data_IF_342318627144
#
_entry.id   IF_342318627144
#
_cell.length_a   1.000
_cell.length_b   1.000
_cell.length_c   1.000
_cell.angle_alpha   90.00
_cell.angle_beta   90.00
_cell.angle_gamma   90.00
#
_symmetry.space_group_name_H-M   'P 1'
#
loop_
_entity.id
_entity.type
_entity.pdbx_description
1 polymer ?
#
# COMPACT_ATOMS: atom_id res chain seq x y z
N UNK A 1 30.81 -11.41 34.70
CA UNK A 1 29.22 -11.34 34.12
C UNK A 1 28.81 -12.89 33.61
N UNK A 2 27.55 -12.94 34.31
CA UNK A 2 26.86 -14.70 33.82
C UNK A 2 26.31 -14.49 32.54
N UNK A 3 26.24 -15.91 31.96
CA UNK A 3 25.55 -15.92 30.58
C UNK A 3 24.08 -15.30 30.59
N UNK A 4 23.14 -15.47 31.90
CA UNK A 4 21.96 -14.79 32.29
C UNK A 4 21.88 -13.11 32.04
N UNK A 5 22.89 -13.01 32.33
CA UNK A 5 23.48 -11.36 32.37
C UNK A 5 23.40 -10.43 31.20
N UNK A 6 24.23 -12.04 30.05
CA UNK A 6 24.70 -11.49 29.02
C UNK A 6 23.10 -11.12 27.86
N UNK A 7 22.42 -12.43 28.36
CA UNK A 7 20.85 -12.17 27.50
C UNK A 7 20.07 -11.55 27.71
N UNK A 8 19.76 -11.13 28.84
CA UNK A 8 19.14 -9.79 29.40
C UNK A 8 19.87 -8.47 28.90
N UNK A 9 20.67 -8.20 29.07
CA UNK A 9 21.32 -7.12 28.10
C UNK A 9 20.92 -7.08 26.63
N UNK A 10 21.40 -8.40 26.35
CA UNK A 10 20.63 -8.46 24.73
C UNK A 10 19.32 -8.20 24.52
N UNK A 11 18.38 -8.52 25.14
CA UNK A 11 17.13 -8.47 24.97
C UNK A 11 16.70 -6.80 25.22
N UNK A 12 17.56 -6.38 26.75
CA UNK A 12 17.09 -5.03 26.70
C UNK A 12 17.46 -4.07 25.18
N UNK A 13 18.64 -4.18 24.49
CA UNK A 13 19.04 -3.98 23.23
C UNK A 13 18.15 -4.16 22.31
N UNK A 14 17.44 -5.73 22.11
CA UNK A 14 16.74 -5.60 21.03
C UNK A 14 15.05 -4.69 21.32
N UNK A 15 15.05 -4.81 22.71
CA UNK A 15 13.76 -3.67 22.49
C UNK A 15 14.46 -2.01 22.44
N UNK A 16 14.92 -1.55 23.00
CA UNK A 16 15.53 -0.72 22.44
C UNK A 16 15.56 0.01 21.23
N UNK A 17 15.93 -1.43 20.41
CA UNK A 17 15.79 -1.23 18.92
C UNK A 17 14.86 -0.90 18.37
N UNK A 18 13.70 -1.76 18.90
CA UNK A 18 12.38 -1.94 18.32
C UNK A 18 11.56 -1.02 18.80
N UNK A 19 11.55 -0.30 19.80
CA UNK A 19 10.86 1.14 20.19
C UNK A 19 11.58 2.11 19.39
N UNK A 20 12.84 1.92 18.78
CA UNK A 20 13.19 3.08 17.31
C UNK A 20 12.61 2.71 15.96
N UNK A 21 11.60 1.88 16.19
CA UNK A 21 11.21 1.01 14.41
C UNK A 21 12.06 0.40 13.67
N UNK A 22 12.78 -0.46 14.02
CA UNK A 22 14.43 -1.30 13.82
C UNK A 22 13.58 -3.30 14.09
N UNK A 23 12.23 -3.41 14.26
CA UNK A 23 12.05 -4.08 14.67
C UNK A 23 12.20 -5.91 14.30
N UNK A 24 13.29 -5.62 12.26
CA UNK A 24 13.32 -6.54 11.75
C UNK A 24 14.92 -6.63 11.92
N UNK A 25 15.49 -5.76 12.74
CA UNK A 25 16.89 -5.68 13.45
C UNK A 25 17.57 -6.90 13.94
N UNK A 26 18.26 -7.93 13.77
CA UNK A 26 19.10 -9.38 14.43
C UNK A 26 19.90 -8.73 15.13
N UNK A 27 20.03 -8.73 16.54
CA UNK A 27 21.02 -8.64 17.28
C UNK A 27 21.71 -9.98 17.20
N UNK A 28 23.29 -9.92 16.93
CA UNK A 28 23.52 -11.58 17.18
C UNK A 28 25.00 -11.38 17.76
N UNK A 29 24.79 -12.54 18.56
CA UNK A 29 26.18 -12.54 19.54
C UNK A 29 26.88 -13.66 19.12
N UNK A 30 28.53 -13.24 17.99
CA UNK A 30 29.44 -14.16 17.99
C UNK A 30 29.89 -15.32 18.81
N UNK A 31 30.48 -16.23 18.46
CA UNK A 31 31.13 -16.97 19.63
C UNK A 31 32.30 -16.34 20.20
N UNK A 32 32.26 -16.20 21.64
CA UNK A 32 33.11 -15.48 21.95
C UNK A 32 33.83 -16.67 22.83
N UNK A 33 35.64 -16.65 22.41
CA UNK A 33 36.52 -16.75 23.20
C UNK A 33 36.63 -16.41 24.57
N UNK A 34 35.74 -17.05 25.53
CA UNK A 34 36.10 -16.65 27.26
C UNK A 34 37.39 -17.28 28.00
N UNK A 35 38.57 -16.20 27.96
CA UNK A 35 39.55 -16.80 28.59
C UNK A 35 39.34 -16.51 30.24
N UNK A 36 40.02 -17.67 30.74
CA UNK A 36 39.81 -17.90 32.05
C UNK A 36 41.27 -17.85 32.61
N UNK A 37 41.17 -16.18 32.49
CA UNK A 37 42.36 -15.59 33.35
C UNK A 37 42.07 -15.23 35.37
N UNK A 38 42.70 -15.99 35.90
CA UNK A 38 42.66 -15.78 37.43
C UNK A 38 43.02 -14.65 37.46
N UNK A 39 41.85 -13.25 37.83
CA UNK A 39 42.94 -12.04 38.00
C UNK A 39 41.60 -10.78 38.09
N UNK A 40 41.60 -10.08 39.14
CA UNK A 40 40.75 -9.50 39.23
C UNK A 40 40.25 -8.10 38.55
N UNK A 41 40.52 -8.12 37.28
CA UNK A 41 39.47 -7.40 36.50
C UNK A 41 39.37 -8.17 35.11
N UNK A 42 38.60 -8.94 34.90
CA UNK A 42 38.06 -9.10 33.84
C UNK A 42 36.76 -8.41 32.80
N UNK A 43 37.89 -7.52 32.58
CA UNK A 43 37.07 -6.43 31.18
C UNK A 43 36.83 -7.69 30.53
N UNK A 44 35.45 -7.99 30.21
CA UNK A 44 34.59 -9.16 29.21
C UNK A 44 34.36 -8.46 28.07
N UNK A 45 35.42 -8.23 26.82
CA UNK A 45 35.07 -7.12 26.22
C UNK A 45 33.93 -7.72 25.04
N UNK A 46 32.70 -7.56 25.31
CA UNK A 46 31.54 -7.92 24.55
C UNK A 46 31.81 -7.38 23.44
N UNK A 47 31.83 -7.67 22.04
CA UNK A 47 31.45 -7.81 20.69
C UNK A 47 30.38 -8.32 20.28
N UNK A 48 29.44 -7.26 20.41
CA UNK A 48 28.19 -7.26 19.73
C UNK A 48 27.81 -7.45 17.86
N UNK A 49 27.26 -7.65 17.46
CA UNK A 49 26.84 -7.56 15.92
C UNK A 49 25.77 -7.23 15.74
N UNK A 50 25.52 -6.00 15.28
CA UNK A 50 23.81 -5.61 14.64
C UNK A 50 24.09 -6.29 13.14
N UNK A 51 23.22 -7.16 12.96
CA UNK A 51 22.73 -7.38 11.41
C UNK A 51 21.27 -6.56 11.23
N UNK A 52 21.21 -5.73 10.44
CA UNK A 52 20.39 -4.73 9.59
C UNK A 52 19.35 -5.77 8.65
N UNK A 53 18.09 -5.62 8.95
CA UNK A 53 17.41 -6.32 7.48
C UNK A 53 16.99 -5.29 6.59
N UNK A 54 17.12 -6.04 5.39
CA UNK A 54 17.21 -5.26 4.28
C UNK A 54 16.33 -5.97 3.18
N UNK A 55 15.45 -5.38 2.21
CA UNK A 55 14.84 -6.06 1.17
C UNK A 55 15.42 -6.22 0.11
N UNK A 56 15.91 -7.52 -0.09
CA UNK A 56 16.55 -7.79 -1.35
C UNK A 56 15.77 -8.10 -2.47
N UNK A 57 14.36 -8.62 -2.42
CA UNK A 57 13.59 -9.60 -3.52
C UNK A 57 12.22 -9.03 -3.03
N UNK A 58 11.46 -8.39 -4.05
CA UNK A 58 10.04 -8.48 -3.87
C UNK A 58 9.44 -9.02 -4.83
N UNK A 59 8.23 -9.37 -4.40
CA UNK A 59 7.15 -10.26 -5.28
C UNK A 59 5.87 -10.06 -4.56
N UNK A 60 5.83 -9.59 -5.99
CA UNK A 60 3.91 -9.34 -6.52
C UNK A 60 3.32 -10.61 -6.58
N UNK A 61 2.45 -11.23 -5.91
CA UNK A 61 1.48 -12.59 -6.31
C UNK A 61 0.29 -11.98 -6.16
N UNK A 62 -0.79 -12.42 -6.90
CA UNK A 62 -2.27 -12.16 -6.85
C UNK A 62 -2.41 -13.24 -6.13
N UNK A 63 -3.63 -12.10 -4.75
CA UNK A 63 -4.06 -12.59 -3.81
C UNK A 63 -5.28 -13.88 -4.69
N UNK A 64 -5.20 -14.94 -3.76
CA UNK A 64 -6.28 -16.31 -4.14
C UNK A 64 -7.78 -15.90 -3.67
N UNK A 65 -8.18 -14.63 -4.23
CA UNK A 65 -9.90 -14.59 -4.08
C UNK A 65 -10.60 -15.19 -4.59
N UNK A 66 -11.96 -15.02 -4.19
CA UNK A 66 -13.26 -15.53 -4.56
C UNK A 66 -13.35 -15.67 -6.07
N UNK A 67 -12.84 -14.97 -6.67
CA UNK A 67 -13.19 -15.33 -8.45
C UNK A 67 -11.57 -15.53 -8.79
N UNK A 68 -11.34 -17.03 -9.53
CA UNK A 68 -10.25 -17.58 -10.24
C UNK A 68 -9.75 -18.68 -9.20
N UNK A 69 -10.45 -19.54 -8.59
CA UNK A 69 -10.18 -20.91 -8.40
C UNK A 69 -10.15 -21.27 -10.19
N UNK A 70 -9.42 -21.14 -10.62
CA UNK A 70 -9.20 -21.43 -12.03
C UNK A 70 -8.30 -20.49 -12.77
N UNK A 71 -7.16 -20.28 -12.47
CA UNK A 71 -6.26 -20.95 -14.16
C UNK A 71 -5.13 -21.48 -13.25
N UNK A 72 -5.00 -22.70 -13.93
CA UNK A 72 -4.00 -23.92 -13.04
C UNK A 72 -2.39 -23.72 -13.85
N UNK A 73 -1.93 -22.54 -13.15
CA UNK A 73 -0.40 -22.13 -13.65
C UNK A 73 0.18 -21.21 -12.75
N UNK A 74 -0.43 -20.85 -11.79
CA UNK A 74 -0.30 -20.69 -10.55
C UNK A 74 0.76 -21.81 -9.30
N UNK A 75 0.82 -22.65 -10.11
CA UNK A 75 1.98 -23.54 -9.56
C UNK A 75 3.09 -22.27 -9.07
N UNK A 76 3.20 -22.05 -8.53
CA UNK A 76 4.39 -21.66 -7.58
C UNK A 76 5.55 -22.71 -7.33
N UNK A 77 6.02 -23.38 -8.47
CA UNK A 77 7.12 -24.37 -7.96
C UNK A 77 7.88 -23.22 -7.15
N UNK A 78 7.45 -23.53 -5.48
CA UNK A 78 8.47 -23.00 -4.71
C UNK A 78 9.80 -23.66 -4.80
N UNK A 79 10.85 -23.21 -5.31
CA UNK A 79 12.07 -23.58 -5.16
C UNK A 79 12.09 -22.73 -3.52
N UNK A 80 12.63 -23.92 -2.75
CA UNK A 80 12.70 -23.62 -1.10
C UNK A 80 13.02 -22.50 -0.71
N UNK A 81 13.46 -21.77 -1.55
CA UNK A 81 14.24 -20.01 -0.97
C UNK A 81 13.74 -19.02 -1.76
N UNK A 82 13.48 -19.28 -3.32
CA UNK A 82 12.99 -18.07 -3.89
C UNK A 82 11.87 -18.46 -4.94
N UNK A 83 10.86 -17.37 -4.10
CA UNK A 83 9.54 -16.99 -4.72
C UNK A 83 9.86 -16.20 -6.01
N UNK A 84 9.43 -17.05 -7.31
CA UNK A 84 9.52 -16.24 -8.51
C UNK A 84 8.56 -15.59 -8.23
N UNK A 85 7.74 -14.48 -8.70
CA UNK A 85 6.32 -13.82 -8.79
C UNK A 85 6.74 -13.27 -10.09
N UNK A 86 5.33 -13.08 -10.92
CA UNK A 86 5.04 -13.04 -12.34
C UNK A 86 4.06 -11.62 -12.03
N UNK A 87 4.79 -9.88 -12.26
CA UNK A 87 4.34 -8.92 -11.66
C UNK A 87 3.15 -8.47 -12.88
N UNK A 88 2.28 -8.69 -12.71
CA UNK A 88 0.56 -8.47 -12.99
C UNK A 88 0.23 -6.88 -12.35
N UNK A 89 0.91 -6.36 -11.52
CA UNK A 89 0.29 -5.44 -11.04
C UNK A 89 2.12 -4.28 -11.17
N UNK A 90 2.42 -4.06 -12.04
CA UNK A 90 3.73 -3.00 -12.39
C UNK A 90 3.88 -1.51 -11.10
N UNK A 91 2.24 -1.30 -11.02
CA UNK A 91 2.53 0.16 -10.36
C UNK A 91 2.68 -0.47 -8.47
N UNK A 92 1.69 -1.08 -7.89
CA UNK A 92 2.36 -1.95 -6.48
C UNK A 92 3.61 -2.47 -6.36
N UNK A 93 4.03 -2.70 -7.46
CA UNK A 93 5.69 -3.36 -7.87
C UNK A 93 6.69 -1.76 -7.70
N UNK A 94 6.13 -1.10 -8.42
CA UNK A 94 7.34 0.32 -8.09
C UNK A 94 7.04 0.93 -6.69
N UNK A 95 6.01 0.85 -6.21
CA UNK A 95 5.93 1.29 -4.65
C UNK A 95 6.77 0.73 -3.82
N UNK A 96 6.71 -0.93 -3.45
CA UNK A 96 7.35 -1.55 -2.68
C UNK A 96 8.69 -1.89 -3.26
N UNK A 97 9.72 -1.25 -4.76
CA UNK A 97 10.46 -1.60 -5.05
C UNK A 97 11.57 -0.51 -4.24
N UNK A 98 10.95 0.28 -4.02
CA UNK A 98 11.37 1.50 -3.00
C UNK A 98 11.86 1.24 -1.90
N UNK A 99 11.24 0.38 -1.01
CA UNK A 99 12.27 -0.36 -0.29
C UNK A 99 13.50 -0.92 -0.17
N UNK A 100 13.42 -1.27 -1.59
CA UNK A 100 14.75 -1.61 -1.98
C UNK A 100 16.00 -0.64 -1.60
N UNK A 101 15.78 0.83 -1.88
CA UNK A 101 16.63 1.84 -1.82
C UNK A 101 16.90 2.67 -0.49
N UNK A 102 16.09 2.11 0.93
CA UNK A 102 16.13 2.89 1.58
C UNK A 102 17.24 2.03 2.74
N UNK A 103 18.13 0.83 2.29
CA UNK A 103 19.02 0.56 2.96
C UNK A 103 18.92 0.02 4.10
N UNK A 104 18.22 0.37 4.82
CA UNK A 104 18.08 -0.57 6.39
C UNK A 104 16.01 -0.48 6.41
N UNK A 105 15.40 -2.17 6.65
CA UNK A 105 14.02 -2.06 6.48
C UNK A 105 13.81 -1.48 7.76
N UNK A 106 12.90 -0.52 8.30
CA UNK A 106 12.31 -0.18 9.02
C UNK A 106 10.67 -0.53 9.09
N UNK A 107 9.81 -0.39 9.98
CA UNK A 107 9.05 -0.70 10.24
C UNK A 107 8.15 0.53 9.69
N UNK A 108 7.97 1.63 9.93
CA UNK A 108 7.90 2.72 9.35
C UNK A 108 7.93 2.81 7.75
N UNK A 109 8.71 2.95 7.45
CA UNK A 109 9.22 2.58 5.90
C UNK A 109 9.08 1.72 5.19
N UNK A 110 8.19 0.57 5.67
CA UNK A 110 7.63 -0.41 5.16
C UNK A 110 5.74 -0.02 5.55
N UNK A 111 5.57 0.10 6.53
CA UNK A 111 3.61 1.26 6.58
C UNK A 111 3.57 1.89 5.88
N UNK A 112 4.63 2.55 5.20
CA UNK A 112 4.65 3.88 4.37
C UNK A 112 4.18 3.14 2.95
N UNK A 113 5.61 2.22 2.55
CA UNK A 113 5.03 1.97 0.92
C UNK A 113 3.98 1.14 1.09
N UNK A 114 3.98 0.24 2.37
CA UNK A 114 2.21 -0.43 1.58
C UNK A 114 1.10 0.75 1.68
N UNK A 115 1.23 1.68 2.89
CA UNK A 115 -0.32 2.96 2.79
C UNK A 115 -0.18 3.36 1.35
N UNK A 116 1.12 3.24 0.85
CA UNK A 116 1.07 4.25 -0.82
C UNK A 116 0.42 3.16 -1.52
N UNK A 117 1.00 2.14 -1.83
CA UNK A 117 0.63 0.77 -2.39
C UNK A 117 -1.05 0.49 -2.13
N UNK A 118 -1.66 0.95 -1.25
CA UNK A 118 -3.38 0.86 -0.99
C UNK A 118 -3.75 1.77 -1.30
N UNK A 119 -3.01 3.24 -1.79
CA UNK A 119 -3.85 4.78 -1.93
C UNK A 119 -4.32 4.24 -3.53
N UNK A 120 -3.43 3.02 -4.33
CA UNK A 120 -3.68 3.03 -5.70
C UNK A 120 -5.51 2.43 -5.59
N UNK A 121 -6.85 2.95 -6.25
CA UNK A 121 -8.18 2.81 -6.23
C UNK A 121 -8.21 1.16 -6.30
N UNK A 122 -9.51 1.03 -5.63
CA UNK A 122 -9.29 -0.52 -5.63
C UNK A 122 -8.13 -1.57 -5.83
N UNK A 123 -7.24 -1.20 -4.68
CA UNK A 123 -5.95 -2.42 -4.84
C UNK A 123 -5.65 -2.51 -3.22
N UNK A 124 -6.13 -4.03 -2.86
CA UNK A 124 -5.58 -4.28 -1.50
C UNK A 124 -3.81 -5.12 -1.54
N UNK A 125 -3.25 -4.54 -0.37
CA UNK A 125 -1.98 -5.53 -0.29
C UNK A 125 -1.82 -5.66 0.82
N UNK A 126 -1.88 -7.06 1.00
CA UNK A 126 -1.15 -7.72 2.17
C UNK A 126 0.51 -8.36 1.93
N UNK A 127 1.14 -7.94 2.96
CA UNK A 127 2.56 -8.67 2.54
C UNK A 127 3.15 -9.05 4.12
N UNK A 128 3.89 -9.82 3.57
CA UNK A 128 4.59 -10.65 4.20
C UNK A 128 6.02 -10.92 4.10
N UNK A 129 6.80 -10.57 4.93
CA UNK A 129 8.24 -11.35 5.44
C UNK A 129 8.87 -12.55 5.16
N UNK A 130 9.92 -12.77 4.06
CA UNK A 130 10.00 -14.14 4.26
C UNK A 130 11.75 -13.82 4.35
N UNK A 131 12.18 -14.79 5.58
CA UNK A 131 13.97 -14.71 5.48
C UNK A 131 14.91 -15.04 4.26
N UNK A 132 15.51 -14.14 3.32
CA UNK A 132 16.47 -14.81 2.10
C UNK A 132 16.94 -16.18 2.70
N UNK A 133 17.31 -16.87 1.76
CA UNK A 133 18.30 -17.75 2.12
C UNK A 133 19.97 -17.70 1.42
N UNK A 134 20.10 -16.64 1.10
CA UNK A 134 21.58 -16.66 0.36
C UNK A 134 22.22 -15.77 1.22
N UNK A 135 21.42 -14.86 1.98
CA UNK A 135 22.17 -13.90 3.01
C UNK A 135 21.49 -13.58 4.11
N UNK A 136 22.52 -13.58 5.66
CA UNK A 136 21.95 -13.36 6.79
C UNK A 136 21.63 -11.79 6.54
N UNK A 137 20.35 -11.33 7.43
CA UNK A 137 19.72 -9.99 7.41
C UNK A 137 18.87 -9.58 5.89
N UNK A 138 19.25 -10.49 4.78
CA UNK A 138 18.41 -10.28 3.75
C UNK A 138 16.95 -10.55 3.58
N UNK A 139 15.87 -10.13 3.23
CA UNK A 139 14.74 -10.55 3.48
C UNK A 139 14.01 -10.19 1.85
N UNK A 140 13.07 -11.53 1.79
CA UNK A 140 11.93 -11.21 0.49
C UNK A 140 11.02 -11.08 1.09
N UNK A 141 9.95 -9.81 0.25
CA UNK A 141 9.06 -9.20 0.79
C UNK A 141 7.78 -9.73 -0.27
N UNK A 142 6.75 -10.40 0.35
CA UNK A 142 6.14 -11.41 -1.10
C UNK A 142 4.61 -10.28 -1.00
N UNK A 143 4.61 -9.70 -1.48
CA UNK A 143 3.15 -9.00 -1.81
C UNK A 143 2.03 -9.61 -1.99
N UNK A 144 0.74 -9.68 -1.28
CA UNK A 144 -0.38 -10.60 -1.98
C UNK A 144 -1.39 -9.44 -2.76
N UNK A 145 -1.86 -9.38 -3.74
CA UNK A 145 -2.56 -7.91 -4.36
C UNK A 145 -3.90 -8.82 -4.37
N UNK A 146 -4.96 -8.22 -3.64
CA UNK A 146 -6.32 -7.81 -4.20
C UNK A 146 -6.98 -6.93 -4.91
N UNK A 147 -7.79 -6.99 -6.33
CA UNK A 147 -7.84 -6.08 -7.41
C UNK A 147 -9.55 -5.92 -7.32
N UNK A 148 -10.00 -4.73 -7.05
CA UNK A 148 -11.78 -4.71 -7.37
C UNK A 148 -11.87 -4.08 -8.42
N UNK A 149 -12.53 -4.42 -9.44
CA UNK A 149 -12.09 -3.53 -10.90
C UNK A 149 -13.55 -2.38 -11.03
N UNK A 150 -14.81 -3.30 -10.08
CA UNK A 150 -15.79 -2.26 -10.27
C UNK A 150 -16.58 -2.15 -8.84
N UNK A 151 -17.12 -1.13 -8.84
CA UNK A 151 -17.79 -0.71 -7.72
C UNK A 151 -19.27 -0.45 -7.93
N UNK A 152 -20.45 -0.73 -7.62
CA UNK A 152 -21.95 -0.41 -7.53
C UNK A 152 -22.27 -0.29 -6.47
N UNK A 153 -23.11 1.02 -6.34
CA UNK A 153 -23.71 1.60 -5.40
C UNK A 153 -25.31 2.14 -5.60
N UNK A 154 -26.03 2.32 -4.90
CA UNK A 154 -27.54 2.62 -5.06
C UNK A 154 -27.86 2.96 -3.62
N UNK A 155 -28.85 4.48 -3.47
CA UNK A 155 -29.29 4.63 -2.24
C UNK A 155 -30.54 5.31 -2.44
N UNK A 156 -31.56 5.00 -1.72
CA UNK A 156 -32.72 5.13 -1.59
C UNK A 156 -33.10 5.96 -0.08
N UNK A 157 -33.31 7.20 0.08
CA UNK A 157 -33.22 8.18 1.04
C UNK A 157 -34.15 8.80 1.02
N UNK A 158 -34.85 9.70 2.14
CA UNK A 158 -35.97 10.82 2.91
C UNK A 158 -35.58 11.63 3.34
N UNK A 159 -34.28 12.36 2.55
CA UNK A 159 -33.12 13.37 3.24
C UNK A 159 -33.21 14.62 2.15
N UNK A 160 -33.93 14.43 0.89
CA UNK A 160 -34.32 15.62 0.61
C UNK A 160 -34.79 16.79 0.96
N UNK A 161 -35.31 18.23 0.16
CA UNK A 161 -35.18 19.29 0.70
C UNK A 161 -36.93 19.32 0.51
N UNK A 162 -38.00 19.76 1.19
CA UNK A 162 -39.61 19.81 1.59
C UNK A 162 -39.92 20.19 0.27
N UNK A 163 -38.83 20.91 -0.54
CA UNK A 163 -39.50 21.83 -1.74
C UNK A 163 -38.70 21.00 -3.24
N UNK A 164 -38.40 20.05 -2.95
CA UNK A 164 -37.89 19.23 -4.01
C UNK A 164 -38.43 17.70 -4.26
N UNK A 165 -39.00 17.62 -3.25
CA UNK A 165 -40.01 16.25 -2.42
C UNK A 165 -38.68 15.37 -1.74
N UNK A 166 -39.44 14.69 -0.54
CA UNK A 166 -38.77 14.38 0.25
C UNK A 166 -37.68 12.94 -0.07
N UNK A 167 -38.30 12.15 -1.15
CA UNK A 167 -37.22 11.32 -1.58
C UNK A 167 -36.23 11.71 -2.06
N UNK A 168 -34.94 10.82 -2.35
CA UNK A 168 -34.36 10.98 -3.30
C UNK A 168 -33.24 10.11 -3.67
N UNK A 169 -32.81 9.81 -4.69
CA UNK A 169 -32.48 8.59 -5.53
C UNK A 169 -31.00 8.67 -6.05
N UNK A 170 -30.16 8.04 -5.54
CA UNK A 170 -28.43 8.04 -5.93
C UNK A 170 -28.29 6.54 -6.78
N UNK A 171 -27.80 6.82 -7.46
CA UNK A 171 -27.19 5.46 -8.52
C UNK A 171 -25.52 5.80 -8.60
N UNK A 172 -24.68 5.13 -8.57
CA UNK A 172 -23.13 5.03 -9.28
C UNK A 172 -22.71 4.23 -9.43
N UNK A 173 -21.80 4.59 -10.17
CA UNK A 173 -21.09 3.06 -10.83
C UNK A 173 -19.45 3.27 -11.06
N UNK A 174 -18.43 2.67 -10.54
CA UNK A 174 -17.04 3.10 -10.82
C UNK A 174 -16.47 2.27 -11.15
N UNK A 175 -15.42 2.49 -11.81
CA UNK A 175 -14.63 1.43 -12.79
C UNK A 175 -13.23 2.02 -12.27
N UNK A 176 -12.47 0.76 -11.76
CA UNK A 176 -11.03 1.08 -11.60
C UNK A 176 -9.98 0.53 -12.53
N UNK A 177 -8.69 0.82 -12.93
CA UNK A 177 -8.12 0.26 -13.69
C UNK A 177 -8.53 0.10 -15.10
N UNK A 178 -9.29 0.72 -15.70
CA UNK A 178 -9.73 0.38 -16.65
C UNK A 178 -8.70 0.83 -18.11
N UNK A 179 -8.54 2.12 -17.75
CA UNK A 179 -7.45 2.44 -18.91
C UNK A 179 -6.03 2.40 -18.50
N UNK A 180 -5.28 2.52 -17.43
CA UNK A 180 -4.17 2.53 -16.73
C UNK A 180 -3.98 1.71 -15.57
N UNK A 181 -3.10 1.08 -14.92
CA UNK A 181 -3.22 0.48 -13.45
C UNK A 181 -3.43 1.69 -13.02
N UNK A 182 -4.20 2.01 -11.89
CA UNK A 182 -4.49 2.80 -10.71
C UNK A 182 -5.47 4.48 -11.08
N UNK A 183 -5.68 4.04 -12.64
CA UNK A 183 -7.07 4.64 -12.28
C UNK A 183 -8.30 4.46 -11.91
N UNK A 184 -9.52 5.41 -11.78
CA UNK A 184 -10.39 5.00 -11.33
C UNK A 184 -11.55 6.17 -12.10
N UNK A 185 -12.93 5.93 -12.68
CA UNK A 185 -13.69 6.80 -13.49
C UNK A 185 -14.79 6.47 -12.44
N UNK A 186 -15.84 7.15 -12.34
CA UNK A 186 -16.93 7.06 -11.56
C UNK A 186 -18.20 7.77 -12.35
N UNK A 187 -19.41 7.55 -12.15
CA UNK A 187 -20.62 7.84 -13.19
C UNK A 187 -21.43 8.16 -11.87
N UNK A 188 -21.71 9.05 -11.44
CA UNK A 188 -22.66 8.94 -10.23
C UNK A 188 -24.19 9.57 -10.82
N UNK A 189 -25.29 9.63 -10.72
CA UNK A 189 -26.40 10.39 -10.90
C UNK A 189 -27.26 10.23 -9.91
N UNK A 190 -28.09 11.51 -9.63
CA UNK A 190 -28.89 11.77 -8.43
C UNK A 190 -30.15 12.13 -8.88
N UNK A 191 -30.94 11.83 -8.29
CA UNK A 191 -32.67 12.22 -8.70
C UNK A 191 -33.81 12.42 -7.58
N UNK A 192 -34.43 13.66 -6.98
CA UNK A 192 -35.11 13.89 -6.52
C UNK A 192 -36.59 13.21 -7.22
N UNK A 193 -37.21 12.02 -6.49
CA UNK A 193 -38.21 10.79 -7.20
C UNK A 193 -39.60 12.10 -7.94
N UNK A 194 -39.66 13.24 -7.47
CA UNK A 194 -39.94 14.08 -8.25
C UNK A 194 -40.09 14.72 -9.52
N UNK A 195 -38.87 14.44 -9.91
CA UNK A 195 -38.10 14.90 -11.06
C UNK A 195 -37.65 16.36 -11.34
N UNK A 196 -37.79 17.33 -10.28
CA UNK A 196 -37.81 18.51 -9.91
C UNK A 196 -35.92 19.20 -9.71
N UNK A 197 -35.33 17.74 -9.38
CA UNK A 197 -33.89 17.94 -9.01
C UNK A 197 -33.20 16.41 -10.03
N UNK A 198 -32.52 16.85 -11.24
CA UNK A 198 -31.98 15.19 -11.75
C UNK A 198 -30.28 16.33 -11.76
N UNK A 199 -29.87 15.31 -11.17
CA UNK A 199 -28.05 15.52 -11.14
C UNK A 199 -26.83 14.67 -11.76
N UNK A 200 -26.22 14.87 -12.67
CA UNK A 200 -25.31 13.88 -13.15
C UNK A 200 -23.74 14.04 -12.97
N UNK A 201 -23.04 13.51 -12.36
CA UNK A 201 -21.24 13.51 -12.16
C UNK A 201 -20.61 12.51 -13.03
N UNK A 202 -19.61 13.29 -13.73
CA UNK A 202 -19.04 11.88 -14.40
C UNK A 202 -17.17 12.91 -13.60
N UNK A 203 -16.48 11.80 -12.70
CA UNK A 203 -15.31 11.79 -12.46
C UNK A 203 -14.92 10.85 -12.63
N UNK A 204 -13.19 11.25 -12.43
CA UNK A 204 -11.96 10.69 -12.73
C UNK A 204 -10.69 10.88 -12.15
N UNK A 205 -9.88 10.09 -12.23
CA UNK A 205 -8.59 10.47 -11.48
C UNK A 205 -7.28 8.86 -12.03
N UNK A 206 -6.33 9.44 -11.50
CA UNK A 206 -4.94 8.11 -12.11
C UNK A 206 -4.11 9.13 -11.26
N UNK A 207 -3.26 7.04 -10.23
CA UNK A 207 -2.78 7.10 -9.65
C UNK A 207 -1.21 7.34 -10.02
N UNK A 208 0.15 7.52 -9.49
CA UNK A 208 1.33 7.18 -10.17
C UNK A 208 2.36 7.19 -8.94
N UNK A 209 3.00 6.26 -9.00
CA UNK A 209 4.65 6.36 -7.87
C UNK A 209 4.71 7.43 -7.59
N UNK A 210 5.43 8.38 -8.62
CA UNK A 210 6.06 9.44 -8.35
C UNK A 210 5.21 10.97 -8.18
N UNK A 211 3.86 10.69 -8.58
CA UNK A 211 3.47 11.62 -8.87
C UNK A 211 1.89 11.97 -7.90
N UNK A 212 1.62 13.22 -7.46
CA UNK A 212 0.60 13.15 -6.82
C UNK A 212 -0.92 12.57 -7.81
N UNK A 213 -1.90 11.95 -7.42
CA UNK A 213 -3.00 11.67 -7.76
C UNK A 213 -3.54 12.88 -8.51
N UNK A 214 -3.88 13.16 -10.30
CA UNK A 214 -4.55 14.00 -11.19
C UNK A 214 -6.40 13.77 -11.31
N UNK A 215 -7.12 14.11 -10.84
CA UNK A 215 -8.65 14.29 -10.55
C UNK A 215 -9.05 15.32 -11.63
N UNK A 216 -10.73 14.76 -12.57
CA UNK A 216 -11.12 15.82 -13.31
C UNK A 216 -12.34 15.11 -12.91
N UNK A 217 -13.65 16.25 -13.20
CA UNK A 217 -14.52 15.85 -12.55
C UNK A 217 -15.72 16.49 -13.59
N UNK A 218 -16.71 16.91 -14.15
CA UNK A 218 -17.99 16.98 -14.53
C UNK A 218 -19.06 17.14 -14.75
N UNK A 219 -20.34 18.29 -14.22
CA UNK A 219 -21.39 18.01 -13.07
C UNK A 219 -22.28 18.75 -14.50
N UNK A 220 -23.93 17.77 -14.57
CA UNK A 220 -24.75 18.92 -14.93
C UNK A 220 -26.00 18.25 -14.50
N UNK A 221 -26.48 19.47 -14.48
CA UNK A 221 -28.13 19.44 -14.03
C UNK A 221 -28.71 20.73 -14.01
N UNK A 222 -30.44 20.83 -13.91
CA UNK A 222 -31.22 21.70 -14.14
C UNK A 222 -30.76 22.99 -13.50
N UNK A 223 -30.21 22.68 -12.44
CA UNK A 223 -30.14 24.47 -11.36
C UNK A 223 -28.65 24.84 -12.48
N UNK A 224 -27.81 24.40 -13.18
CA UNK A 224 -26.80 24.62 -13.80
C UNK A 224 -26.68 24.47 -15.72
N UNK A 225 -27.07 25.58 -16.00
CA UNK A 225 -27.44 25.22 -17.56
C UNK A 225 -26.25 24.85 -18.63
N UNK A 226 -24.95 25.33 -17.95
CA UNK A 226 -23.34 24.74 -18.39
C UNK A 226 -22.87 24.04 -17.19
N UNK A 227 -22.68 22.44 -18.09
CA UNK A 227 -21.85 22.09 -17.23
C UNK A 227 -20.48 22.59 -16.81
N UNK A 228 -20.64 21.97 -15.44
CA UNK A 228 -19.79 22.69 -14.53
C UNK A 228 -18.28 21.59 -14.43
N UNK A 229 -17.11 22.18 -14.97
CA UNK A 229 -15.77 21.10 -15.08
C UNK A 229 -15.06 21.56 -14.11
N UNK A 230 -14.50 20.56 -12.78
CA UNK A 230 -13.45 21.10 -11.86
C UNK A 230 -12.39 20.23 -11.95
N UNK A 231 -11.47 20.56 -12.29
CA UNK A 231 -9.84 19.60 -12.19
C UNK A 231 -9.42 20.46 -11.18
N UNK A 232 -8.96 19.10 -10.10
CA UNK A 232 -8.22 19.74 -9.38
C UNK A 232 -7.09 18.77 -8.90
N UNK A 233 -5.97 19.00 -8.39
CA UNK A 233 -4.56 18.52 -8.32
C UNK A 233 -4.08 18.42 -7.11
N UNK A 234 -4.17 17.45 -6.69
CA UNK A 234 -3.30 16.86 -5.06
C UNK A 234 -2.38 17.25 -4.97
N UNK A 235 -1.80 18.73 -5.13
CA UNK A 235 -0.44 19.26 -4.64
C UNK A 235 0.36 18.70 -6.46
N UNK A 236 0.68 20.69 -6.38
CA UNK A 236 1.70 21.01 -7.18
C UNK A 236 2.30 20.09 -8.67
N UNK A 237 1.82 20.75 -9.87
CA UNK A 237 2.54 20.79 -10.93
C UNK A 237 1.62 19.76 -12.62
N UNK A 238 1.00 20.10 -13.12
CA UNK A 238 1.05 19.37 -14.78
C UNK A 238 -0.25 17.80 -14.85
N UNK A 239 -1.75 18.58 -14.29
CA UNK A 239 -3.08 18.17 -15.05
C UNK A 239 -3.46 18.81 -15.70
N UNK A 240 -4.07 19.04 -16.67
CA UNK A 240 -5.24 19.71 -17.42
C UNK A 240 -5.66 21.01 -16.96
N UNK A 241 -5.38 22.12 -17.27
CA UNK A 241 -6.39 23.37 -17.06
C UNK A 241 -7.46 22.83 -17.72
N UNK A 242 -8.77 23.52 -17.43
CA UNK A 242 -9.67 23.44 -17.89
C UNK A 242 -9.63 24.15 -19.09
N UNK A 243 -10.69 23.32 -20.33
CA UNK A 243 -10.75 24.54 -21.90
C UNK A 243 -11.54 25.25 -21.22
N UNK A 244 -10.99 26.82 -21.62
CA UNK A 244 -11.33 28.18 -21.72
C UNK A 244 -12.56 27.94 -22.13
N UNK A 245 -13.85 28.39 -21.26
CA UNK A 245 -14.88 28.74 -21.72
C UNK A 245 -15.07 30.09 -22.25
N UNK A 246 -15.19 29.64 -24.14
CA UNK A 246 -15.61 31.14 -25.01
C UNK A 246 -16.69 31.01 -25.12
#
# INVERSE_FOLDING_TARGET
MTVAELFRLSDILKQVMREQGHDFNLVVIPEQEVSDGSGDEKATDLHLTIVNATVRDVVVLPSPGNKAASDRRSAAVAERCRLKGVSDFPLVESYLNQLKSEGSLTTAALERQILLAEDIPGVSVEVFLRPDCDEVGGTQLVASVTVDEREYQASLDNRASKFTGPMEATAGVRFRSLITQGDEIGLTAYNTLNREQVFGLIDGSTARSERPACGCAAASGPAAPSPAISCAMSATTGCCSPPASG
#
